data_IF_310983763449
#
_entry.id   IF_310983763449
#
_cell.length_a   1.000
_cell.length_b   1.000
_cell.length_c   1.000
_cell.angle_alpha   90.00
_cell.angle_beta   90.00
_cell.angle_gamma   90.00
#
_symmetry.space_group_name_H-M   'P 1'
#
loop_
_entity.id
_entity.type
_entity.pdbx_description
1 polymer ?
#
# COMPACT_ATOMS: atom_id res chain seq x y z
N UNK A 1 -14.34 -13.55 -0.92
CA UNK A 1 -13.44 -13.63 -0.40
C UNK A 1 -12.41 -15.07 -0.99
N UNK A 2 -11.58 -15.18 -1.12
CA UNK A 2 -10.89 -15.91 -1.58
C UNK A 2 -9.23 -16.18 -1.85
N UNK A 3 -9.06 -17.68 -1.40
CA UNK A 3 -7.56 -17.77 -1.41
C UNK A 3 -6.84 -19.20 -1.96
N UNK A 4 -6.39 -19.60 -2.38
CA UNK A 4 -5.37 -20.85 -2.27
C UNK A 4 -4.24 -21.47 -1.83
N UNK A 5 -3.88 -22.81 -1.46
CA UNK A 5 -2.40 -23.16 -0.99
C UNK A 5 -2.19 -24.04 -2.02
N UNK A 6 -0.62 -24.31 -2.27
CA UNK A 6 -0.36 -25.73 -3.24
C UNK A 6 0.63 -25.86 -2.51
N UNK A 7 0.57 -26.86 -2.21
CA UNK A 7 1.99 -27.57 -1.70
C UNK A 7 2.25 -29.08 -1.25
N UNK A 8 3.27 -29.72 -0.48
CA UNK A 8 2.71 -31.21 -0.13
C UNK A 8 1.82 -31.76 0.47
N UNK A 9 1.28 -32.94 -0.03
CA UNK A 9 -0.17 -33.46 -0.12
C UNK A 9 0.06 -33.24 1.96
N UNK A 10 0.66 -33.96 2.60
CA UNK A 10 0.69 -34.03 4.30
C UNK A 10 0.79 -32.81 4.97
N UNK A 11 1.11 -31.67 4.15
CA UNK A 11 0.73 -29.89 4.86
C UNK A 11 -0.60 -29.71 4.59
N UNK A 12 -0.89 -29.80 3.22
CA UNK A 12 -2.32 -29.82 2.56
C UNK A 12 -3.46 -29.99 3.21
N UNK A 13 -3.22 -31.60 3.67
CA UNK A 13 -3.80 -32.41 4.51
C UNK A 13 -4.06 -31.69 5.76
N UNK A 14 -3.01 -31.38 6.41
CA UNK A 14 -3.20 -30.55 7.93
C UNK A 14 -3.93 -29.29 7.74
N UNK A 15 -3.81 -28.58 7.25
CA UNK A 15 -3.83 -27.51 7.10
C UNK A 15 -5.90 -27.36 6.60
N UNK A 16 -6.66 -28.70 6.03
CA UNK A 16 -8.06 -28.85 5.51
C UNK A 16 -8.35 -29.03 6.94
N UNK A 17 -7.68 -30.29 7.71
CA UNK A 17 -8.17 -30.63 9.13
C UNK A 17 -8.07 -29.24 9.77
N UNK A 18 -7.18 -28.37 9.87
CA UNK A 18 -7.17 -27.12 10.57
C UNK A 18 -8.64 -26.37 10.21
N UNK A 19 -9.11 -26.01 8.67
CA UNK A 19 -9.64 -25.28 8.03
C UNK A 19 -11.30 -25.63 8.38
N UNK A 20 -11.19 -27.13 8.49
CA UNK A 20 -12.83 -27.64 8.52
C UNK A 20 -13.59 -27.44 9.81
N UNK A 21 -12.41 -27.08 10.84
CA UNK A 21 -12.34 -26.69 12.54
C UNK A 21 -12.95 -24.99 12.77
N UNK A 22 -12.73 -24.57 11.37
CA UNK A 22 -12.42 -23.03 11.91
C UNK A 22 -13.75 -22.26 11.16
N UNK A 23 -13.55 -22.72 9.51
CA UNK A 23 -14.57 -21.67 8.97
C UNK A 23 -15.46 -22.40 7.72
N UNK A 24 -15.40 -24.21 7.69
CA UNK A 24 -15.55 -24.95 6.80
C UNK A 24 -15.02 -24.84 6.12
N UNK A 25 -15.90 -24.64 4.69
CA UNK A 25 -15.80 -23.86 3.15
C UNK A 25 -15.51 -22.53 2.99
N UNK A 26 -14.89 -22.01 2.03
CA UNK A 26 -15.44 -20.91 1.51
C UNK A 26 -16.42 -20.24 0.62
N UNK A 27 -17.17 -19.29 1.11
CA UNK A 27 -18.21 -19.05 0.37
C UNK A 27 -18.29 -19.35 -1.37
N UNK A 28 -19.36 -20.50 -1.38
CA UNK A 28 -19.72 -21.45 -2.48
C UNK A 28 -19.96 -20.81 -3.76
N UNK A 29 -20.38 -18.92 -3.50
CA UNK A 29 -20.65 -18.41 -4.83
C UNK A 29 -19.43 -17.90 -5.18
N UNK A 30 -18.34 -17.28 -4.26
CA UNK A 30 -17.33 -16.84 -4.14
C UNK A 30 -16.04 -17.78 -5.52
N UNK A 31 -16.74 -19.14 -4.69
CA UNK A 31 -15.69 -20.14 -5.43
C UNK A 31 -15.97 -20.48 -6.88
N UNK A 32 -17.28 -20.40 -7.57
CA UNK A 32 -18.08 -19.99 -8.39
C UNK A 32 -17.12 -18.90 -9.07
N UNK A 33 -16.84 -17.23 -8.71
CA UNK A 33 -16.43 -16.21 -9.45
C UNK A 33 -14.90 -16.54 -9.69
N UNK A 34 -14.07 -17.62 -8.33
CA UNK A 34 -13.13 -17.88 -8.70
C UNK A 34 -12.37 -18.73 -9.97
N UNK A 35 -13.52 -19.52 -10.11
CA UNK A 35 -13.38 -20.54 -11.45
C UNK A 35 -13.12 -20.12 -12.46
N UNK A 36 -14.41 -18.91 -12.91
CA UNK A 36 -14.16 -18.22 -13.73
C UNK A 36 -13.23 -17.38 -13.52
N UNK A 37 -12.95 -16.35 -13.09
CA UNK A 37 -11.83 -15.78 -13.01
C UNK A 37 -10.60 -16.40 -13.26
N UNK A 38 -10.10 -17.37 -13.08
CA UNK A 38 -8.92 -18.24 -12.94
C UNK A 38 -8.84 -19.00 -14.79
N UNK A 39 -10.26 -19.98 -15.34
CA UNK A 39 -10.25 -20.40 -16.70
C UNK A 39 -10.56 -19.76 -17.54
N UNK A 40 -10.81 -18.82 -17.45
CA UNK A 40 -11.11 -17.15 -18.41
C UNK A 40 -10.60 -16.66 -19.10
N UNK A 41 -10.44 -15.59 -19.91
CA UNK A 41 -10.03 -15.17 -19.93
C UNK A 41 -8.72 -13.56 -19.28
N UNK A 42 -7.63 -13.74 -19.34
CA UNK A 42 -6.69 -13.14 -18.46
C UNK A 42 -6.40 -11.71 -18.79
N UNK A 43 -7.19 -10.97 -20.19
CA UNK A 43 -7.46 -9.97 -20.33
C UNK A 43 -7.21 -8.70 -19.47
N UNK A 44 -8.11 -8.95 -18.59
CA UNK A 44 -8.58 -7.57 -17.86
C UNK A 44 -7.20 -7.40 -16.76
N UNK A 45 -6.37 -8.78 -16.39
CA UNK A 45 -5.19 -8.77 -15.74
C UNK A 45 -4.49 -8.12 -16.79
N UNK A 46 -4.24 -7.92 -17.68
CA UNK A 46 -3.08 -7.30 -18.76
C UNK A 46 -3.04 -5.59 -18.60
N UNK A 47 -4.38 -5.19 -18.94
CA UNK A 47 -5.26 -4.30 -18.97
C UNK A 47 -4.74 -3.12 -17.26
N UNK A 48 -4.88 -3.76 -16.56
CA UNK A 48 -4.92 -3.84 -14.98
C UNK A 48 -3.50 -3.64 -14.73
N UNK A 49 -2.64 -4.57 -14.95
CA UNK A 49 -0.91 -4.44 -14.91
C UNK A 49 -0.61 -2.32 -15.72
N UNK A 50 -1.12 -2.68 -17.49
CA UNK A 50 -0.41 -1.39 -17.59
C UNK A 50 -1.17 -0.05 -16.63
N UNK A 51 -2.53 0.02 -15.89
CA UNK A 51 -2.70 0.42 -15.21
C UNK A 51 -1.78 0.91 -14.27
N UNK A 52 -1.44 0.24 -13.78
CA UNK A 52 -1.12 -0.30 -12.11
C UNK A 52 0.45 0.66 -12.58
N UNK A 53 0.83 0.06 -13.64
CA UNK A 53 2.71 0.50 -14.23
C UNK A 53 2.67 1.88 -14.33
N UNK A 54 1.53 2.35 -14.97
CA UNK A 54 1.11 4.05 -15.56
C UNK A 54 1.03 4.83 -14.27
N UNK A 55 0.59 4.31 -13.22
CA UNK A 55 -0.12 4.67 -11.66
C UNK A 55 1.56 4.88 -10.70
N UNK A 56 2.37 3.50 -10.79
CA UNK A 56 2.80 3.57 -10.45
C UNK A 56 4.12 4.62 -10.79
N UNK A 57 4.60 4.50 -12.12
CA UNK A 57 5.56 5.61 -12.47
C UNK A 57 5.45 7.17 -12.46
N UNK A 58 3.35 7.44 -12.14
CA UNK A 58 3.27 8.80 -11.70
C UNK A 58 3.83 8.80 -10.22
N UNK A 59 3.34 8.20 -9.02
CA UNK A 59 3.17 8.17 -8.01
C UNK A 59 4.95 8.30 -7.49
N UNK A 60 5.73 7.46 -8.21
CA UNK A 60 7.60 7.81 -8.04
C UNK A 60 7.84 8.67 -8.53
N UNK A 61 7.38 9.78 -9.31
CA UNK A 61 7.92 10.70 -10.13
C UNK A 61 7.41 12.32 -8.78
N UNK A 62 6.25 11.63 -9.08
CA UNK A 62 5.79 12.92 -7.99
C UNK A 62 6.20 12.93 -6.14
N UNK A 63 6.34 11.87 -6.09
CA UNK A 63 7.13 11.48 -4.42
C UNK A 63 8.72 11.84 -4.47
N UNK A 64 9.39 11.56 -5.87
CA UNK A 64 10.78 12.32 -5.84
C UNK A 64 10.91 13.74 -5.75
N UNK A 65 9.95 14.14 -6.32
CA UNK A 65 9.49 16.02 -5.87
C UNK A 65 9.25 16.08 -4.61
N UNK A 66 9.84 15.53 -3.56
CA UNK A 66 9.55 15.73 -1.92
C UNK A 66 10.43 15.91 -0.89
N UNK A 67 11.04 17.20 -1.08
CA UNK A 67 12.59 17.18 -0.37
C UNK A 67 12.58 16.55 0.79
N UNK A 68 12.98 15.68 1.05
CA UNK A 68 13.21 14.08 2.45
C UNK A 68 12.60 12.81 2.55
N UNK A 69 11.89 12.76 1.17
CA UNK A 69 12.06 11.15 0.43
C UNK A 69 12.77 10.57 -0.02
N UNK A 70 13.14 9.55 0.46
CA UNK A 70 14.00 8.82 -0.58
C UNK A 70 13.43 7.46 -1.24
N UNK A 71 13.15 7.86 -2.26
CA UNK A 71 12.10 7.11 -2.56
C UNK A 71 12.96 5.95 -3.58
N UNK A 72 12.37 4.28 -3.96
CA UNK A 72 12.18 3.42 -3.87
C UNK A 72 11.49 3.10 -5.34
N UNK A 73 11.72 2.73 -6.64
CA UNK A 73 11.31 2.21 -7.95
C UNK A 73 10.82 0.57 -7.49
N UNK A 74 9.22 0.35 -6.97
CA UNK A 74 8.70 -0.88 -6.68
C UNK A 74 8.45 -1.85 -8.25
N UNK A 75 8.68 -3.20 -8.19
CA UNK A 75 9.10 -3.92 -9.45
C UNK A 75 7.69 -4.56 -9.29
N UNK A 76 6.67 -4.55 -8.29
CA UNK A 76 5.67 -5.67 -8.40
C UNK A 76 4.24 -4.62 -7.15
N UNK A 77 3.38 -5.07 -6.74
CA UNK A 77 2.44 -5.03 -5.63
C UNK A 77 2.29 -3.44 -6.67
N UNK A 78 1.50 -2.49 -5.26
CA UNK A 78 0.63 -1.61 -5.82
C UNK A 78 0.73 -0.23 -4.49
N UNK A 79 2.29 -0.31 -3.68
CA UNK A 79 2.51 0.36 -2.67
C UNK A 79 3.60 1.18 -3.01
N UNK A 80 4.11 2.11 -2.22
CA UNK A 80 5.37 2.99 -2.57
C UNK A 80 5.39 3.34 -1.02
N UNK A 81 6.75 3.20 -1.05
CA UNK A 81 7.31 2.68 0.67
C UNK A 81 8.73 3.60 0.49
N UNK A 82 8.61 4.90 0.68
CA UNK A 82 9.70 6.01 0.65
C UNK A 82 9.86 5.81 2.40
N UNK A 83 11.19 6.34 2.43
CA UNK A 83 11.85 6.42 3.49
C UNK A 83 11.53 7.97 4.12
N UNK A 84 11.57 8.38 5.13
CA UNK A 84 10.56 9.78 5.39
C UNK A 84 11.74 10.16 6.55
N UNK A 85 12.46 9.64 7.44
CA UNK A 85 13.05 9.91 8.66
C UNK A 85 13.51 10.88 8.69
N UNK A 86 13.66 12.14 7.65
CA UNK A 86 14.66 13.12 7.30
C UNK A 86 13.26 14.32 8.04
N UNK A 87 12.15 14.18 8.26
CA UNK A 87 11.18 15.04 8.88
C UNK A 87 11.33 14.61 10.60
N UNK A 88 12.13 13.86 11.07
CA UNK A 88 11.98 13.32 12.46
C UNK A 88 12.87 14.10 13.30
N UNK A 89 12.09 14.51 14.40
CA UNK A 89 12.60 15.83 15.01
C UNK A 89 12.10 17.70 14.88
N UNK A 90 11.42 17.31 13.22
CA UNK A 90 10.65 18.76 13.03
C UNK A 90 9.50 19.00 13.61
N UNK A 91 9.29 20.24 13.28
CA UNK A 91 7.76 20.65 14.08
C UNK A 91 7.39 21.71 13.39
N UNK A 92 5.61 21.58 13.12
CA UNK A 92 4.56 22.39 12.55
C UNK A 92 3.19 22.53 13.23
N UNK A 93 3.36 23.95 14.06
CA UNK A 93 2.39 24.14 14.49
C UNK A 93 1.74 23.61 16.28
N UNK A 94 3.44 23.86 16.80
CA UNK A 94 3.17 23.11 17.93
C UNK A 94 3.24 21.29 17.78
N UNK A 95 2.88 20.68 16.81
CA UNK A 95 3.13 19.57 16.38
C UNK A 95 4.82 18.87 16.37
N UNK A 96 5.46 18.39 17.30
CA UNK A 96 6.81 17.49 16.89
C UNK A 96 6.63 16.33 16.14
N UNK A 97 7.19 15.84 15.06
CA UNK A 97 6.73 14.64 14.70
C UNK A 97 8.37 13.61 14.81
N UNK A 98 7.84 12.93 15.39
CA UNK A 98 8.95 12.39 16.49
C UNK A 98 9.45 10.72 15.57
N UNK A 99 8.21 10.42 14.76
CA UNK A 99 8.47 8.90 13.87
C UNK A 99 7.62 8.79 13.15
N UNK A 100 7.88 7.78 12.10
CA UNK A 100 6.99 7.50 11.57
C UNK A 100 5.08 7.83 11.35
N UNK A 101 4.51 7.44 12.38
CA UNK A 101 3.29 7.18 13.13
C UNK A 101 3.27 8.58 13.20
N UNK A 102 3.77 9.37 14.15
CA UNK A 102 3.24 11.09 13.93
C UNK A 102 3.13 11.65 12.89
N UNK A 103 4.31 11.60 11.70
CA UNK A 103 4.77 11.62 9.93
C UNK A 103 2.68 11.38 9.80
N UNK A 104 2.29 10.27 9.59
CA UNK A 104 1.24 10.07 8.90
C UNK A 104 0.12 10.53 9.61
N UNK A 105 -0.12 10.50 11.34
CA UNK A 105 -1.26 11.35 11.35
C UNK A 105 -1.00 12.81 11.10
N UNK A 106 -0.22 13.62 11.07
CA UNK A 106 0.21 15.16 10.82
C UNK A 106 -0.55 15.06 9.38
N UNK A 107 0.22 14.10 8.09
CA UNK A 107 -0.53 13.67 6.92
C UNK A 107 -2.05 13.65 6.68
N UNK A 108 -2.22 13.17 7.74
CA UNK A 108 -3.71 13.19 8.29
C UNK A 108 -5.15 14.10 8.42
N UNK A 109 -4.06 14.75 9.20
CA UNK A 109 -4.85 16.02 9.81
C UNK A 109 -4.83 17.18 9.39
N UNK A 110 -3.44 17.57 8.35
CA UNK A 110 -3.10 18.84 7.88
C UNK A 110 -2.76 18.55 6.67
N UNK A 111 -2.67 17.52 5.98
CA UNK A 111 -2.45 17.33 4.81
C UNK A 111 -3.77 16.65 4.14
N UNK A 112 -4.80 16.23 5.24
CA UNK A 112 -5.54 15.50 4.43
C UNK A 112 -5.45 14.22 3.60
N UNK A 113 -4.43 13.71 3.98
CA UNK A 113 -3.75 12.11 3.03
C UNK A 113 -3.66 11.01 4.15
N UNK A 114 -4.29 10.05 3.98
CA UNK A 114 -4.32 8.85 4.87
C UNK A 114 -3.00 8.16 4.65
N UNK A 115 -2.07 7.57 4.60
CA UNK A 115 -1.15 7.14 4.89
C UNK A 115 -0.75 5.95 6.12
N UNK A 116 -0.17 4.82 6.24
CA UNK A 116 0.83 3.93 6.57
C UNK A 116 1.92 4.09 7.55
N UNK A 117 2.17 4.55 8.86
CA UNK A 117 3.64 4.62 8.99
C UNK A 117 4.24 2.72 9.16
N UNK A 118 5.12 2.84 8.77
CA UNK A 118 6.45 2.03 8.62
C UNK A 118 6.69 0.82 9.89
N UNK A 119 6.56 1.62 11.20
CA UNK A 119 6.22 0.88 12.45
C UNK A 119 5.94 -0.66 12.27
N UNK A 120 4.55 -0.43 11.66
CA UNK A 120 3.29 -1.77 11.28
C UNK A 120 3.94 -2.70 10.05
N UNK A 121 5.15 -2.31 9.65
CA UNK A 121 6.10 -3.24 9.12
C UNK A 121 7.17 -3.57 8.96
N UNK A 122 7.69 -3.25 10.23
CA UNK A 122 8.78 -3.27 10.60
C UNK A 122 10.08 -2.43 10.39
N UNK A 123 10.01 -1.36 9.51
CA UNK A 123 10.26 0.06 9.40
C UNK A 123 10.01 0.82 9.69
N UNK A 124 10.33 1.51 11.02
CA UNK A 124 10.37 2.98 11.18
C UNK A 124 10.05 4.04 10.74
N UNK A 125 11.21 4.27 9.76
CA UNK A 125 11.75 5.22 9.02
C UNK A 125 10.89 5.74 7.55
N UNK A 126 9.86 4.47 7.39
CA UNK A 126 9.38 4.49 6.09
C UNK A 126 7.42 4.73 6.41
N UNK A 127 6.77 5.18 5.62
CA UNK A 127 5.50 5.23 5.44
C UNK A 127 4.87 4.57 4.26
N UNK A 128 3.94 3.55 4.20
CA UNK A 128 3.21 3.23 3.05
C UNK A 128 1.97 3.47 2.71
N UNK A 129 1.95 3.85 1.19
CA UNK A 129 0.79 4.61 -0.02
C UNK A 129 0.69 3.42 -0.89
N UNK A 130 -1.38 3.16 -0.57
CA UNK A 130 -0.85 2.51 -1.90
C UNK A 130 -1.23 3.36 -3.19
N UNK A 131 -1.05 3.06 -4.39
CA UNK A 131 -1.66 3.55 -5.64
C UNK A 131 -2.28 2.99 -6.34
N UNK A 132 -3.43 2.34 -5.52
CA UNK A 132 -4.71 1.55 -6.05
C UNK A 132 -5.83 2.69 -6.44
N UNK A 133 -5.55 3.60 -7.26
CA UNK A 133 -6.62 4.68 -7.07
C UNK A 133 -6.56 5.49 -8.37
N UNK A 134 -7.49 6.37 -8.49
CA UNK A 134 -7.43 7.37 -10.10
C UNK A 134 -6.34 8.25 -10.18
N UNK A 135 -5.45 8.61 -11.12
CA UNK A 135 -4.16 9.32 -11.79
C UNK A 135 -4.48 10.27 -10.83
N UNK A 136 -5.65 11.30 -11.05
CA UNK A 136 -5.90 12.66 -9.85
C UNK A 136 -5.95 12.37 -8.61
N UNK A 137 -6.26 11.30 -7.98
CA UNK A 137 -6.13 11.15 -6.63
C UNK A 137 -4.67 10.83 -6.16
N UNK A 138 -3.93 10.31 -6.80
CA UNK A 138 -2.25 10.42 -6.80
C UNK A 138 -1.97 11.57 -6.87
N UNK A 139 -2.39 12.58 -7.84
CA UNK A 139 -1.86 13.54 -8.45
C UNK A 139 -1.86 14.55 -6.79
N UNK A 140 -3.13 14.85 -6.57
CA UNK A 140 -3.47 15.45 -5.45
C UNK A 140 -3.17 15.34 -4.41
N UNK A 141 -2.46 13.84 -3.66
CA UNK A 141 -2.65 13.37 -2.63
C UNK A 141 -0.99 13.84 -2.82
N UNK A 142 0.02 13.61 -3.43
CA UNK A 142 1.31 14.03 -3.43
C UNK A 142 1.62 15.36 -3.36
N UNK A 143 0.38 16.21 -4.25
CA UNK A 143 0.51 17.82 -4.22
C UNK A 143 0.61 18.12 -2.61
N UNK A 144 -0.40 17.50 -1.67
CA UNK A 144 -0.32 17.81 -0.27
C UNK A 144 0.20 17.55 0.35
N UNK A 145 0.62 16.36 0.28
CA UNK A 145 1.65 15.82 1.30
C UNK A 145 3.09 16.79 0.93
N UNK A 146 3.49 17.19 -0.27
CA UNK A 146 4.63 18.36 -0.10
C UNK A 146 4.19 19.32 0.02
N UNK A 147 3.46 20.38 -0.11
CA UNK A 147 2.83 21.67 0.94
C UNK A 147 2.87 21.79 2.18
N UNK A 148 2.37 20.06 2.70
CA UNK A 148 2.23 19.89 4.08
C UNK A 148 3.65 19.68 5.22
N UNK A 149 4.65 18.63 4.48
CA UNK A 149 6.22 18.58 4.83
C UNK A 149 6.71 19.69 5.02
N UNK A 150 6.52 20.82 3.70
CA UNK A 150 7.21 22.14 3.67
C UNK A 150 6.88 22.67 4.85
N UNK A 151 5.82 22.58 5.66
CA UNK A 151 5.56 23.69 6.73
C UNK A 151 6.77 23.01 7.98
N UNK A 152 6.89 21.65 8.23
CA UNK A 152 8.01 21.58 9.02
C UNK A 152 9.46 22.22 8.88
N UNK A 153 9.65 22.38 10.04
CA UNK A 153 10.80 22.94 10.27
C UNK A 153 11.95 22.28 11.00
#
# INVERSE_FOLDING_TARGET
RIGFIAGPQYIVSACNKLQGQYTSGPCSVSQKAAEAAYTGTQTPVKEMRKAFERRRNLIVKLAKEIPGFEVNIPQGAFYLFPKCNSYFGKSAGGREIINATDLTMYLLEVGHVACVGGTAFGAPECIRMSYATSDENITEAMRRIKEAVAKLE
#
